data_IF_187305996635
#
_entry.id   IF_187305996635
#
_cell.length_a   1.000
_cell.length_b   1.000
_cell.length_c   1.000
_cell.angle_alpha   90.00
_cell.angle_beta   90.00
_cell.angle_gamma   90.00
#
_symmetry.space_group_name_H-M   'P 1'
#
loop_
_entity.id
_entity.type
_entity.pdbx_description
1 polymer ?
#
# COMPACT_ATOMS: atom_id res chain seq x y z
N UNK A 1 -28.41 -6.75 -15.85
CA UNK A 1 -29.37 -8.10 -15.13
C UNK A 1 -28.33 -8.44 -16.18
N UNK A 2 -27.79 -9.79 -14.82
CA UNK A 2 -27.07 -11.13 -15.70
C UNK A 2 -27.82 -12.19 -15.85
N UNK A 3 -27.94 -12.99 -17.43
CA UNK A 3 -28.68 -13.81 -17.87
C UNK A 3 -27.91 -14.89 -17.00
N UNK A 4 -28.73 -15.40 -15.66
CA UNK A 4 -28.26 -16.56 -14.98
C UNK A 4 -27.90 -17.65 -15.04
N UNK A 5 -28.22 -17.94 -16.45
CA UNK A 5 -27.53 -19.63 -16.54
C UNK A 5 -26.67 -20.09 -17.39
N UNK A 6 -26.16 -18.86 -17.69
CA UNK A 6 -24.38 -19.15 -17.99
C UNK A 6 -23.19 -19.22 -17.22
N UNK A 7 -22.08 -20.17 -17.44
CA UNK A 7 -21.05 -19.58 -16.75
C UNK A 7 -19.69 -18.75 -17.90
N UNK A 8 -19.19 -17.86 -16.83
CA UNK A 8 -18.58 -16.90 -17.73
C UNK A 8 -17.42 -17.27 -18.76
N UNK A 9 -17.56 -16.88 -20.19
CA UNK A 9 -16.47 -17.40 -20.99
C UNK A 9 -15.13 -16.72 -20.59
N UNK A 10 -14.06 -17.49 -21.53
CA UNK A 10 -12.78 -16.97 -21.29
C UNK A 10 -12.35 -16.34 -23.18
N UNK A 11 -11.66 -15.08 -23.26
CA UNK A 11 -11.60 -14.56 -24.48
C UNK A 11 -10.43 -13.93 -24.08
N UNK A 12 -9.55 -13.30 -25.27
CA UNK A 12 -8.21 -12.93 -25.40
C UNK A 12 -8.15 -11.88 -26.55
N UNK A 13 -8.09 -10.11 -26.04
CA UNK A 13 -8.29 -8.82 -26.82
C UNK A 13 -7.11 -9.13 -26.77
N UNK A 14 -6.75 -8.35 -28.05
CA UNK A 14 -5.55 -7.77 -28.92
C UNK A 14 -5.75 -6.63 -29.53
N UNK A 15 -4.80 -5.32 -29.47
CA UNK A 15 -4.98 -4.43 -30.34
C UNK A 15 -4.02 -4.12 -31.92
N UNK A 16 -3.69 -5.56 -31.73
CA UNK A 16 -3.33 -5.51 -33.37
C UNK A 16 -2.25 -5.15 -33.26
N UNK A 17 -1.65 -4.83 -32.33
CA UNK A 17 -0.15 -3.66 -32.57
C UNK A 17 0.72 -4.67 -32.09
N UNK A 18 0.84 -5.82 -31.56
CA UNK A 18 2.18 -6.50 -31.14
C UNK A 18 1.19 -7.93 -30.69
N UNK A 19 2.08 -8.98 -30.89
CA UNK A 19 1.69 -10.51 -30.72
C UNK A 19 1.09 -10.47 -29.27
N UNK A 20 0.81 -9.77 -27.81
CA UNK A 20 0.81 -9.54 -26.83
C UNK A 20 -0.91 -9.46 -27.16
N UNK A 21 -1.75 -9.93 -25.63
CA UNK A 21 -3.18 -10.23 -25.46
C UNK A 21 -3.46 -10.23 -24.00
N UNK A 22 -4.59 -9.88 -23.82
CA UNK A 22 -5.04 -9.82 -22.34
C UNK A 22 -6.30 -10.70 -22.21
N UNK A 23 -6.01 -12.14 -21.02
CA UNK A 23 -6.95 -12.54 -20.68
C UNK A 23 -8.25 -12.03 -20.25
N UNK A 24 -9.43 -12.40 -20.47
CA UNK A 24 -10.36 -11.59 -19.80
C UNK A 24 -11.68 -12.21 -19.64
N UNK A 25 -12.40 -12.83 -18.46
CA UNK A 25 -14.21 -13.17 -19.11
C UNK A 25 -14.95 -11.99 -18.68
N UNK A 26 -15.72 -12.92 -19.68
CA UNK A 26 -16.80 -12.23 -20.13
C UNK A 26 -18.38 -12.99 -19.68
N UNK A 27 -19.37 -12.52 -19.42
CA UNK A 27 -20.76 -12.97 -19.40
C UNK A 27 -21.63 -12.76 -20.09
N UNK A 28 -22.66 -13.11 -20.42
CA UNK A 28 -24.15 -12.54 -21.29
C UNK A 28 -24.90 -11.78 -20.42
N UNK A 29 -25.24 -10.60 -20.76
CA UNK A 29 -25.88 -9.78 -19.75
C UNK A 29 -27.48 -9.76 -20.84
N UNK A 30 -28.57 -9.62 -19.75
CA UNK A 30 -29.93 -8.96 -20.50
C UNK A 30 -29.52 -7.76 -20.79
N UNK A 31 -29.80 -7.45 -21.61
CA UNK A 31 -29.93 -5.77 -22.64
C UNK A 31 -30.70 -4.83 -21.52
N UNK A 32 -30.64 -3.65 -21.72
CA UNK A 32 -31.89 -2.93 -21.19
C UNK A 32 -31.71 -1.50 -22.22
N UNK A 33 -32.53 -0.61 -22.42
CA UNK A 33 -33.34 0.60 -22.97
C UNK A 33 -32.05 1.71 -23.00
N UNK A 34 -30.46 1.56 -24.00
CA UNK A 34 -29.55 2.70 -24.11
C UNK A 34 -28.59 1.71 -24.32
N UNK A 35 -28.35 0.21 -23.85
CA UNK A 35 -27.27 -0.68 -24.43
C UNK A 35 -27.16 -0.53 -25.44
N UNK A 36 -25.56 -0.11 -25.97
CA UNK A 36 -25.14 -0.30 -28.02
C UNK A 36 -24.76 -1.91 -27.88
N UNK A 37 -25.91 -2.52 -28.88
CA UNK A 37 -25.45 -3.84 -29.38
C UNK A 37 -25.47 -3.97 -30.99
N UNK A 38 -24.75 -2.89 -31.63
CA UNK A 38 -24.43 -2.51 -32.87
C UNK A 38 -23.38 -2.25 -32.92
N UNK A 39 -22.24 -2.46 -34.06
CA UNK A 39 -21.40 -2.11 -34.05
C UNK A 39 -21.46 -1.06 -35.22
N UNK A 40 -20.66 0.08 -35.65
CA UNK A 40 -20.81 0.66 -36.75
C UNK A 40 -19.82 0.97 -37.43
N UNK A 41 -19.78 1.20 -38.89
CA UNK A 41 -18.75 1.28 -39.09
C UNK A 41 -19.29 2.16 -40.73
N UNK A 42 -18.13 3.37 -41.38
CA UNK A 42 -18.27 3.74 -42.39
C UNK A 42 -17.39 2.99 -43.60
N UNK A 43 -18.06 3.04 -44.68
CA UNK A 43 -17.48 2.64 -45.95
C UNK A 43 -18.10 3.30 -47.20
N UNK A 44 -16.87 3.67 -47.42
CA UNK A 44 -17.16 5.07 -49.09
C UNK A 44 -18.37 5.80 -49.05
N UNK A 45 -19.12 6.26 -47.79
CA UNK A 45 -19.90 7.01 -47.14
C UNK A 45 -21.09 6.50 -47.11
N UNK A 46 -20.69 5.17 -46.82
CA UNK A 46 -22.50 4.68 -46.59
C UNK A 46 -22.09 3.75 -45.26
N UNK A 47 -23.10 4.41 -44.01
CA UNK A 47 -22.53 4.14 -42.84
C UNK A 47 -23.20 2.11 -43.18
N UNK A 48 -22.59 1.07 -42.29
CA UNK A 48 -22.62 0.31 -41.94
C UNK A 48 -22.75 -0.31 -40.25
N UNK A 49 -23.45 -1.36 -40.57
CA UNK A 49 -23.69 -1.73 -38.84
C UNK A 49 -23.36 -3.77 -38.91
N UNK A 50 -23.40 -3.65 -37.62
CA UNK A 50 -23.32 -5.42 -37.73
C UNK A 50 -24.12 -5.73 -36.07
N UNK A 51 -24.78 -6.44 -35.61
CA UNK A 51 -25.16 -6.68 -34.68
C UNK A 51 -24.21 -7.41 -33.57
N UNK A 52 -24.52 -7.29 -32.66
CA UNK A 52 -23.21 -7.51 -31.37
C UNK A 52 -23.55 -8.45 -30.15
N UNK A 53 -23.06 -9.48 -30.13
CA UNK A 53 -23.55 -10.26 -28.55
C UNK A 53 -23.53 -9.66 -27.83
N UNK A 54 -24.32 -9.84 -26.41
CA UNK A 54 -24.51 -8.63 -25.64
C UNK A 54 -23.89 -9.60 -24.17
N UNK A 55 -22.42 -9.64 -24.11
CA UNK A 55 -21.06 -9.84 -23.62
C UNK A 55 -20.49 -9.16 -22.66
N UNK A 56 -20.74 -8.72 -21.59
CA UNK A 56 -19.53 -8.15 -20.77
C UNK A 56 -18.84 -8.14 -19.94
N UNK A 57 -17.66 -7.63 -19.90
CA UNK A 57 -16.63 -8.38 -18.99
C UNK A 57 -17.25 -8.43 -17.21
N UNK A 58 -17.15 -9.30 -17.08
CA UNK A 58 -17.53 -10.02 -15.47
C UNK A 58 -15.92 -9.51 -14.22
N UNK A 59 -15.07 -9.59 -14.68
CA UNK A 59 -13.44 -9.28 -14.32
C UNK A 59 -13.63 -7.79 -13.94
N UNK A 60 -14.14 -6.62 -13.41
CA UNK A 60 -14.14 -5.45 -12.98
C UNK A 60 -14.01 -5.97 -11.28
N UNK A 61 -14.45 -7.05 -11.06
CA UNK A 61 -14.40 -7.37 -9.95
C UNK A 61 -12.94 -7.83 -9.16
N UNK A 62 -12.15 -8.48 -10.57
CA UNK A 62 -10.91 -9.14 -10.06
C UNK A 62 -9.64 -8.53 -9.81
N UNK A 63 -9.80 -6.98 -10.60
CA UNK A 63 -8.93 -5.68 -10.44
C UNK A 63 -9.50 -5.06 -8.70
N UNK A 64 -10.45 -5.57 -8.83
CA UNK A 64 -11.31 -5.20 -7.06
C UNK A 64 -10.53 -5.81 -5.92
N UNK A 65 -10.55 -6.80 -6.02
CA UNK A 65 -9.98 -8.19 -4.86
C UNK A 65 -8.57 -8.10 -5.19
N UNK A 66 -7.95 -8.11 -6.28
CA UNK A 66 -6.60 -7.70 -6.21
C UNK A 66 -5.90 -6.13 -5.36
N UNK A 67 -6.64 -5.64 -5.60
CA UNK A 67 -6.34 -3.77 -4.96
C UNK A 67 -6.94 -4.26 -3.59
N UNK A 68 -8.09 -4.92 -3.06
CA UNK A 68 -8.19 -5.28 -1.67
C UNK A 68 -7.18 -6.11 -1.31
N UNK A 69 -7.03 -7.39 -1.98
CA UNK A 69 -5.73 -8.46 -1.34
C UNK A 69 -4.60 -7.46 -1.05
N UNK A 70 -4.16 -6.53 -1.60
CA UNK A 70 -2.81 -6.30 -1.70
C UNK A 70 -2.64 -5.48 -0.30
N UNK A 71 -3.69 -4.41 -0.40
CA UNK A 71 -4.09 -3.32 0.89
C UNK A 71 -3.74 -4.38 2.01
N UNK A 72 -4.61 -5.38 2.19
CA UNK A 72 -5.24 -6.56 2.93
C UNK A 72 -3.54 -7.30 3.59
N UNK A 73 -2.42 -7.77 2.80
CA UNK A 73 -1.29 -8.21 2.75
C UNK A 73 -0.70 -7.29 3.56
N UNK A 74 -0.84 -5.73 2.60
CA UNK A 74 0.30 -5.02 3.63
C UNK A 74 -0.02 -4.38 5.00
N UNK A 75 -1.29 -4.84 5.21
CA UNK A 75 -1.69 -4.50 6.46
C UNK A 75 -1.40 -5.40 7.94
N UNK A 76 -1.21 -7.08 7.23
CA UNK A 76 -1.25 -8.05 7.56
C UNK A 76 0.85 -8.12 8.12
N UNK A 77 1.02 -7.83 7.03
CA UNK A 77 2.49 -7.32 7.34
C UNK A 77 2.84 -6.51 8.18
N UNK A 78 2.18 -5.48 7.77
CA UNK A 78 2.63 -4.66 8.85
C UNK A 78 2.69 -4.97 10.23
N UNK A 79 1.27 -5.47 10.79
CA UNK A 79 0.84 -5.84 11.85
C UNK A 79 1.85 -7.07 12.64
N UNK A 80 2.14 -8.05 11.30
CA UNK A 80 3.01 -9.12 12.02
C UNK A 80 4.40 -8.56 12.57
N UNK A 81 5.14 -7.38 11.56
CA UNK A 81 5.99 -6.71 11.78
C UNK A 81 5.98 -6.10 13.62
N UNK A 82 5.13 -5.13 13.64
CA UNK A 82 4.74 -4.79 14.89
C UNK A 82 4.72 -5.50 16.35
N UNK A 83 3.74 -6.85 16.22
CA UNK A 83 3.80 -7.82 17.06
C UNK A 83 5.66 -8.28 17.44
N UNK A 84 6.23 -7.99 16.38
CA UNK A 84 8.11 -9.02 16.75
C UNK A 84 8.56 -7.63 17.00
N UNK A 85 8.32 -6.12 17.00
CA UNK A 85 9.21 -5.09 17.27
C UNK A 85 8.71 -4.22 18.40
N UNK A 86 7.30 -4.73 18.87
CA UNK A 86 6.74 -4.40 20.49
C UNK A 86 6.66 -5.61 21.19
N UNK A 87 6.69 -4.88 22.82
CA UNK A 87 6.43 -5.26 23.72
C UNK A 87 4.97 -6.13 23.74
N UNK A 88 4.56 -7.64 23.79
CA UNK A 88 3.49 -8.03 24.20
C UNK A 88 3.36 -8.55 25.24
N UNK A 89 2.08 -8.11 25.57
CA UNK A 89 1.19 -8.93 27.07
C UNK A 89 0.57 -9.44 26.80
N UNK A 90 0.12 -10.52 28.23
CA UNK A 90 -1.57 -11.41 28.60
C UNK A 90 -2.02 -10.20 28.89
N UNK A 91 -3.13 -10.59 28.20
CA UNK A 91 -4.17 -9.93 28.65
C UNK A 91 -5.55 -11.07 29.29
N UNK A 92 -6.40 -10.45 29.81
CA UNK A 92 -7.94 -11.07 30.32
C UNK A 92 -7.75 -11.95 31.64
N UNK A 93 -8.40 -12.95 32.38
CA UNK A 93 -8.38 -13.56 33.58
C UNK A 93 -7.50 -14.18 33.79
N UNK A 94 -7.19 -15.10 33.07
CA UNK A 94 -5.74 -15.97 32.83
C UNK A 94 -4.13 -15.39 32.89
N UNK A 95 -3.99 -15.57 33.85
CA UNK A 95 -2.25 -14.70 34.38
C UNK A 95 -1.01 -15.42 34.24
N UNK A 96 -1.49 -17.06 33.87
CA UNK A 96 -0.12 -17.85 34.41
C UNK A 96 0.10 -17.91 35.49
N UNK A 97 -0.75 -17.42 36.58
CA UNK A 97 -0.05 -17.47 38.04
C UNK A 97 0.71 -16.35 38.34
N UNK A 98 0.86 -14.91 37.07
CA UNK A 98 2.00 -13.87 37.16
C UNK A 98 0.72 -12.90 37.93
N UNK A 99 1.34 -11.93 38.83
CA UNK A 99 0.47 -11.09 39.63
C UNK A 99 1.10 -9.36 38.79
N UNK A 100 -0.11 -9.18 38.92
CA UNK A 100 -0.25 -7.57 38.06
C UNK A 100 1.22 -7.15 38.44
N UNK A 101 1.87 -6.85 39.16
CA UNK A 101 3.15 -5.88 39.85
C UNK A 101 4.03 -6.89 39.75
N UNK A 102 4.18 -7.66 38.92
CA UNK A 102 5.30 -8.78 38.40
C UNK A 102 6.80 -7.75 37.86
N UNK A 103 6.27 -6.87 37.54
CA UNK A 103 6.78 -5.36 36.65
C UNK A 103 6.67 -4.36 37.97
N UNK A 104 8.17 -3.50 38.20
CA UNK A 104 7.63 -2.74 39.01
C UNK A 104 7.56 -1.53 38.50
N UNK A 105 7.67 -0.43 39.53
CA UNK A 105 7.30 1.01 39.42
C UNK A 105 8.21 1.76 38.50
N UNK A 106 9.44 0.86 38.39
CA UNK A 106 10.91 2.04 37.99
C UNK A 106 10.65 1.48 36.09
N UNK A 107 9.70 0.10 35.56
CA UNK A 107 9.11 -0.07 34.88
C UNK A 107 8.45 0.52 34.04
N UNK A 108 8.30 1.31 32.84
CA UNK A 108 7.44 2.14 32.48
C UNK A 108 6.16 1.03 31.43
N UNK A 109 6.23 -0.21 31.86
CA UNK A 109 5.15 -1.21 31.42
C UNK A 109 4.87 -1.59 32.99
N UNK A 110 4.78 -1.05 34.13
CA UNK A 110 4.07 -1.46 35.34
C UNK A 110 2.73 -1.82 35.43
N UNK A 111 2.06 -2.61 36.34
CA UNK A 111 0.86 -2.91 35.68
C UNK A 111 0.10 -3.84 34.66
N UNK A 112 1.52 -4.65 33.59
CA UNK A 112 1.51 -5.30 32.85
C UNK A 112 1.75 -6.87 33.06
N UNK A 113 1.49 -7.39 32.45
CA UNK A 113 2.22 -8.90 32.61
C UNK A 113 2.85 -9.58 31.32
N UNK A 114 4.10 -9.55 31.22
CA UNK A 114 4.56 -9.95 30.28
C UNK A 114 4.43 -11.44 29.71
N UNK A 115 4.92 -11.39 27.99
CA UNK A 115 4.78 -12.54 27.69
C UNK A 115 6.30 -13.71 28.29
N UNK A 116 5.63 -15.33 28.82
CA UNK A 116 7.04 -16.10 29.09
C UNK A 116 8.12 -15.30 27.97
N UNK A 117 9.64 -15.81 27.96
CA UNK A 117 10.20 -15.45 27.54
C UNK A 117 10.73 -16.65 26.37
N UNK A 118 10.07 -17.92 26.60
CA UNK A 118 9.90 -18.89 25.61
C UNK A 118 8.60 -19.53 24.83
N UNK A 119 7.56 -18.63 25.18
CA UNK A 119 6.74 -18.31 24.59
C UNK A 119 6.42 -17.21 23.52
N UNK A 120 7.34 -16.13 24.12
CA UNK A 120 7.48 -14.78 23.31
C UNK A 120 8.40 -14.91 22.01
N UNK A 121 9.54 -16.43 21.79
CA UNK A 121 10.31 -16.75 20.92
C UNK A 121 9.83 -17.48 20.12
N UNK A 122 8.70 -18.56 20.24
CA UNK A 122 8.17 -19.39 19.75
C UNK A 122 6.87 -18.37 18.73
N UNK A 123 6.17 -17.21 19.39
CA UNK A 123 5.37 -16.37 18.55
C UNK A 123 7.02 -15.94 17.57
N UNK A 124 7.62 -15.10 17.92
CA UNK A 124 8.43 -14.45 17.23
C UNK A 124 9.37 -15.19 15.66
N UNK A 125 9.51 -16.86 16.41
CA UNK A 125 9.61 -17.64 15.24
C UNK A 125 8.72 -17.80 13.79
N UNK A 126 7.05 -18.22 14.44
CA UNK A 126 5.86 -18.52 13.81
C UNK A 126 5.68 -17.07 12.53
N UNK A 127 5.55 -16.08 13.63
CA UNK A 127 5.81 -14.48 12.76
C UNK A 127 6.94 -14.30 11.90
N UNK A 128 7.87 -14.64 12.16
CA UNK A 128 8.88 -14.11 11.38
C UNK A 128 9.14 -15.10 10.18
N UNK A 129 9.00 -16.18 10.22
CA UNK A 129 9.47 -17.13 9.08
C UNK A 129 8.31 -17.56 9.11
N UNK A 130 7.31 -17.97 9.42
CA UNK A 130 6.02 -18.73 8.47
C UNK A 130 5.23 -17.34 7.89
N UNK A 131 4.82 -16.02 8.36
CA UNK A 131 4.14 -15.25 7.93
C UNK A 131 4.56 -14.18 7.50
N UNK A 132 5.65 -13.02 8.11
CA UNK A 132 6.48 -12.61 7.60
C UNK A 132 7.46 -12.77 5.95
N UNK A 133 7.91 -14.10 5.83
CA UNK A 133 8.72 -14.24 5.15
C UNK A 133 7.85 -14.62 3.76
N UNK A 134 6.97 -14.81 4.06
CA UNK A 134 5.76 -14.97 2.60
C UNK A 134 5.38 -13.96 2.36
N UNK A 135 4.50 -13.49 3.25
CA UNK A 135 3.71 -12.02 3.10
C UNK A 135 4.84 -11.05 2.51
N UNK A 136 5.99 -10.79 3.06
CA UNK A 136 6.85 -9.63 1.63
C UNK A 136 6.85 -10.09 0.59
N UNK A 137 7.82 -11.56 0.17
CA UNK A 137 7.56 -11.72 -0.92
C UNK A 137 6.66 -11.94 -1.74
N UNK A 138 5.35 -11.96 -1.43
CA UNK A 138 3.80 -12.08 -2.25
C UNK A 138 3.66 -10.32 -2.57
N UNK A 139 3.92 -9.82 -1.45
CA UNK A 139 3.62 -8.17 -1.33
C UNK A 139 3.83 -7.69 -2.44
N UNK A 140 5.83 -7.80 -2.57
CA UNK A 140 6.25 -7.24 -3.52
C UNK A 140 6.60 -7.46 -4.98
N UNK A 141 6.22 -8.88 -4.94
CA UNK A 141 5.96 -9.10 -6.44
C UNK A 141 4.31 -8.53 -6.84
N UNK A 142 3.43 -8.44 -6.25
CA UNK A 142 1.85 -7.91 -6.55
C UNK A 142 2.38 -6.55 -6.54
N UNK A 143 2.82 -5.71 -5.82
CA UNK A 143 3.23 -4.10 -5.89
C UNK A 143 3.51 -3.70 -7.11
N UNK A 144 4.89 -4.53 -7.08
CA UNK A 144 5.57 -4.50 -8.85
C UNK A 144 4.77 -4.45 -9.42
N UNK A 145 4.44 -5.81 -9.70
CA UNK A 145 3.00 -5.81 -10.67
C UNK A 145 2.26 -4.69 -11.16
N UNK A 146 1.69 -4.36 -9.80
CA UNK A 146 0.83 -2.95 -10.08
C UNK A 146 1.29 -1.42 -10.11
N UNK A 147 2.67 -1.74 -9.93
CA UNK A 147 3.45 -0.43 -10.59
C UNK A 147 3.83 -0.59 -11.94
N UNK A 148 4.25 -1.68 -12.18
CA UNK A 148 4.59 -1.61 -13.91
C UNK A 148 3.47 -1.72 -14.53
N UNK A 149 2.37 -1.74 -14.54
CA UNK A 149 1.26 -1.59 -15.09
C UNK A 149 0.57 0.03 -15.43
N UNK A 150 1.12 0.37 -14.40
CA UNK A 150 0.73 2.19 -14.08
C UNK A 150 -1.01 2.65 -14.65
N UNK A 151 -1.67 1.81 -13.78
CA UNK A 151 -3.29 2.18 -14.64
C UNK A 151 -3.66 3.42 -13.63
N UNK A 152 -4.13 4.29 -14.03
CA UNK A 152 -4.77 5.31 -13.03
C UNK A 152 -5.72 4.70 -12.01
N UNK A 153 -6.68 3.81 -12.53
CA UNK A 153 -7.24 2.77 -11.39
C UNK A 153 -6.60 1.98 -10.44
N UNK A 154 -5.28 2.29 -10.38
CA UNK A 154 -4.85 1.84 -9.44
C UNK A 154 -4.09 2.40 -8.21
N UNK A 155 -3.67 3.95 -8.69
CA UNK A 155 -3.25 4.89 -8.26
C UNK A 155 -3.17 4.92 -6.81
N UNK A 156 -4.64 5.05 -6.05
CA UNK A 156 -5.08 5.11 -4.81
C UNK A 156 -4.32 3.95 -3.83
N UNK A 157 -4.44 3.26 -4.28
CA UNK A 157 -3.75 1.76 -3.83
C UNK A 157 -2.81 1.73 -3.76
N UNK A 158 -2.48 2.31 -4.77
CA UNK A 158 -0.62 2.39 -4.50
C UNK A 158 0.19 3.28 -3.71
N UNK A 159 -0.89 4.89 -3.83
CA UNK A 159 0.29 5.28 -3.06
C UNK A 159 -0.53 4.76 -1.34
N UNK A 160 -1.78 4.12 -1.02
CA UNK A 160 -2.03 3.80 0.22
C UNK A 160 -1.30 2.74 1.03
N UNK A 161 -0.69 1.74 0.14
CA UNK A 161 0.45 0.93 0.51
C UNK A 161 1.55 1.33 0.45
N UNK A 162 2.13 2.29 -0.67
CA UNK A 162 3.69 2.97 0.06
C UNK A 162 3.80 4.06 1.28
N UNK A 163 2.51 4.53 1.39
CA UNK A 163 1.98 5.29 2.62
C UNK A 163 2.82 4.11 3.83
N UNK A 164 2.00 3.42 3.97
CA UNK A 164 1.92 2.18 5.13
C UNK A 164 3.52 1.46 5.02
N UNK A 165 4.15 1.10 3.95
CA UNK A 165 5.51 0.87 4.04
C UNK A 165 6.18 1.53 4.18
N UNK A 166 6.43 3.12 3.88
CA UNK A 166 7.01 4.18 4.65
C UNK A 166 6.92 4.14 5.85
N UNK A 167 5.76 4.11 6.31
CA UNK A 167 5.42 4.55 8.05
C UNK A 167 6.22 3.21 8.68
N UNK A 168 5.96 1.85 7.86
CA UNK A 168 6.47 0.70 8.55
C UNK A 168 8.43 0.95 8.76
N UNK A 169 8.79 1.56 7.56
CA UNK A 169 10.09 1.82 7.37
C UNK A 169 10.53 2.37 8.61
N UNK A 170 9.61 3.54 9.30
CA UNK A 170 10.11 4.45 10.52
C UNK A 170 10.41 4.03 11.45
N UNK A 171 9.36 2.89 11.70
CA UNK A 171 8.76 2.65 12.63
C UNK A 171 9.74 1.09 12.84
N UNK A 172 10.33 0.57 12.04
CA UNK A 172 11.51 -0.49 12.49
C UNK A 172 12.81 0.15 12.28
N UNK A 173 13.11 1.16 11.99
CA UNK A 173 14.37 1.98 11.74
C UNK A 173 14.19 2.66 13.71
N UNK A 174 12.93 3.15 14.21
CA UNK A 174 13.17 3.42 15.72
C UNK A 174 13.52 2.21 16.39
N UNK A 175 12.55 0.96 15.98
CA UNK A 175 12.92 -0.36 17.01
C UNK A 175 14.39 -0.82 17.02
N UNK A 176 15.22 -0.70 16.21
CA UNK A 176 16.36 -0.99 15.80
C UNK A 176 17.15 0.20 16.49
N UNK A 177 17.16 1.51 16.26
CA UNK A 177 17.58 2.86 17.47
C UNK A 177 17.28 1.86 18.62
N UNK A 178 16.28 2.02 19.26
CA UNK A 178 15.69 2.07 20.66
C UNK A 178 16.29 0.33 20.86
N UNK A 179 16.57 0.00 20.15
CA UNK A 179 17.51 -1.54 20.80
C UNK A 179 18.59 -1.21 21.28
N UNK A 180 19.74 -0.32 20.21
CA UNK A 180 20.92 0.08 20.17
C UNK A 180 21.23 0.61 21.50
N UNK A 181 20.10 1.76 21.73
CA UNK A 181 20.24 2.30 23.07
C UNK A 181 19.80 1.77 24.38
N UNK A 182 19.30 0.63 24.32
CA UNK A 182 18.18 -0.31 25.31
C UNK A 182 19.92 -0.87 26.06
N UNK A 183 20.41 -1.85 24.98
CA UNK A 183 21.83 -2.42 24.75
C UNK A 183 22.78 -1.69 25.38
N UNK A 184 23.28 -0.70 25.41
CA UNK A 184 24.31 0.66 25.31
C UNK A 184 25.38 0.64 24.45
N UNK A 185 24.83 0.08 23.00
CA UNK A 185 25.17 -0.02 21.83
C UNK A 185 25.49 1.49 21.72
N UNK A 186 27.16 1.51 21.23
CA UNK A 186 27.69 3.18 20.90
C UNK A 186 27.23 3.75 19.59
N UNK A 187 26.49 2.68 18.92
CA UNK A 187 26.37 3.16 17.30
C UNK A 187 24.42 3.40 17.27
N UNK A 188 24.25 4.29 16.40
CA UNK A 188 22.65 4.75 16.58
C UNK A 188 21.80 3.59 16.45
N UNK A 189 21.84 2.61 15.56
CA UNK A 189 20.84 1.47 15.39
C UNK A 189 21.94 0.49 15.27
N UNK A 190 21.12 -1.09 15.93
CA UNK A 190 21.66 -2.28 16.20
C UNK A 190 21.92 -3.06 14.92
N UNK A 191 21.38 -2.59 14.09
CA UNK A 191 21.67 -3.04 12.50
C UNK A 191 21.71 -2.35 11.02
N UNK A 192 22.55 -1.73 11.63
CA UNK A 192 23.22 -0.45 10.52
C UNK A 192 22.77 -1.10 8.97
N UNK A 193 23.49 -1.87 8.62
CA UNK A 193 23.14 -2.77 7.17
C UNK A 193 21.88 -2.60 6.87
N UNK A 194 21.07 -3.61 7.71
CA UNK A 194 19.41 -3.62 7.74
C UNK A 194 18.27 -2.40 7.49
N UNK A 195 19.13 -1.54 8.58
CA UNK A 195 18.91 -0.18 8.13
C UNK A 195 18.52 0.58 6.90
N UNK A 196 19.90 0.64 6.66
CA UNK A 196 20.41 0.97 4.88
C UNK A 196 19.64 0.68 4.17
N UNK A 197 19.56 -0.89 4.43
CA UNK A 197 18.45 -1.67 2.82
C UNK A 197 16.97 -1.18 2.85
N UNK A 198 16.49 -0.82 4.25
CA UNK A 198 15.13 -0.22 4.16
C UNK A 198 15.20 1.05 3.93
N UNK A 199 16.23 1.92 4.17
CA UNK A 199 16.05 3.31 3.54
C UNK A 199 15.90 3.26 2.22
N UNK A 200 16.86 2.56 1.64
CA UNK A 200 17.50 2.03 0.42
C UNK A 200 15.52 1.64 -0.16
N UNK A 201 15.00 1.04 0.24
CA UNK A 201 13.61 0.10 0.30
C UNK A 201 12.96 1.40 -0.28
N UNK A 202 12.95 2.48 0.60
CA UNK A 202 11.78 3.83 0.89
C UNK A 202 12.28 4.70 -0.23
N UNK A 203 13.41 4.87 -0.72
CA UNK A 203 13.73 5.73 -1.58
C UNK A 203 13.25 5.14 -3.17
N UNK A 204 13.29 4.21 -3.00
CA UNK A 204 12.92 3.13 -4.66
C UNK A 204 11.43 3.45 -4.32
N UNK A 205 10.88 3.45 -3.74
CA UNK A 205 8.86 3.59 -3.56
C UNK A 205 8.72 4.97 -3.28
N UNK A 206 9.18 5.67 -2.74
CA UNK A 206 9.22 7.37 -3.60
C UNK A 206 9.48 7.67 -4.93
N UNK A 207 10.32 7.26 -5.74
CA UNK A 207 10.87 7.28 -6.83
C UNK A 207 10.21 7.04 -7.63
N UNK A 208 9.76 5.62 -7.40
CA UNK A 208 8.33 5.33 -8.93
C UNK A 208 7.23 5.93 -8.27
N UNK A 209 6.85 6.58 -6.99
CA UNK A 209 5.38 7.24 -6.63
C UNK A 209 5.06 8.59 -7.01
N UNK A 210 6.82 9.38 -7.13
CA UNK A 210 6.68 10.68 -7.89
C UNK A 210 6.84 10.87 -9.39
N UNK A 211 7.47 9.53 -9.71
CA UNK A 211 7.88 9.05 -11.29
C UNK A 211 5.85 9.30 -12.01
N UNK A 212 5.10 8.72 -10.95
CA UNK A 212 4.09 7.46 -11.66
C UNK A 212 3.15 9.05 -11.52
N UNK A 213 2.99 9.91 -10.87
CA UNK A 213 2.68 11.38 -10.43
C UNK A 213 2.68 11.98 -12.41
N UNK A 214 3.40 11.74 -13.23
CA UNK A 214 3.83 12.35 -14.17
C UNK A 214 3.95 13.81 -14.56
N UNK A 215 4.28 14.95 -13.37
CA UNK A 215 4.16 16.03 -13.26
C UNK A 215 2.77 16.73 -13.00
N UNK A 216 2.06 15.84 -12.46
CA UNK A 216 1.24 16.13 -11.84
C UNK A 216 1.09 16.04 -10.17
N UNK A 217 1.11 17.32 -9.43
CA UNK A 217 1.28 17.38 -7.83
C UNK A 217 -0.04 16.72 -7.04
N UNK A 218 -0.56 15.42 -6.74
CA UNK A 218 -1.41 15.31 -5.84
C UNK A 218 -2.20 15.69 -4.62
N UNK A 219 -1.02 16.01 -4.00
CA UNK A 219 -0.79 16.83 -2.38
C UNK A 219 -0.72 18.18 -2.38
N UNK A 220 -0.83 19.04 -4.06
CA UNK A 220 0.21 20.54 -3.80
C UNK A 220 -1.63 21.03 -3.67
N UNK A 221 -1.37 22.68 -3.65
CA UNK A 221 -2.35 23.51 -3.70
C UNK A 221 -3.17 23.64 -5.18
N UNK A 222 -2.06 23.75 -6.18
CA UNK A 222 -2.52 23.71 -7.34
C UNK A 222 -3.34 22.44 -8.20
N UNK A 223 -3.24 21.83 -6.97
CA UNK A 223 -3.90 20.57 -7.81
C UNK A 223 -5.56 20.50 -7.55
N UNK A 224 -6.03 20.40 -9.14
CA UNK A 224 -7.69 20.31 -9.63
C UNK A 224 -8.30 19.00 -9.28
N UNK A 225 -9.46 18.70 -9.05
CA UNK A 225 -9.99 17.82 -9.38
C UNK A 225 -9.59 17.10 -10.45
N UNK A 226 -9.93 17.74 -11.87
CA UNK A 226 -9.70 17.53 -13.02
C UNK A 226 -8.33 16.79 -12.92
N UNK A 227 -7.08 17.08 -12.42
CA UNK A 227 -6.35 16.46 -12.24
C UNK A 227 -6.12 15.23 -11.49
N UNK A 228 -6.47 15.37 -10.53
CA UNK A 228 -7.13 14.07 -9.96
C UNK A 228 -7.64 12.82 -11.24
N UNK A 229 -8.62 13.49 -11.81
CA UNK A 229 -9.30 12.58 -12.16
C UNK A 229 -8.59 11.94 -13.73
N UNK A 230 -8.24 12.92 -14.24
CA UNK A 230 -7.46 12.63 -15.53
C UNK A 230 -5.63 11.77 -14.81
N UNK A 231 -4.94 11.82 -13.60
CA UNK A 231 -3.93 10.96 -12.84
C UNK A 231 -4.24 9.40 -12.54
N UNK A 232 -5.73 9.75 -11.98
CA UNK A 232 -6.37 8.68 -11.03
C UNK A 232 -7.77 7.68 -11.47
N UNK A 233 -7.80 8.44 -12.20
CA UNK A 233 -10.05 7.87 -12.75
C UNK A 233 -10.74 7.78 -11.35
N UNK A 234 -10.23 9.12 -10.30
CA UNK A 234 -11.07 9.09 -8.83
C UNK A 234 -11.95 9.59 -8.99
N UNK A 235 -13.07 8.93 -8.20
CA UNK A 235 -14.35 9.71 -7.67
C UNK A 235 -14.57 10.82 -6.63
N UNK A 236 -15.60 11.46 -6.23
CA UNK A 236 -15.98 12.26 -5.60
C UNK A 236 -15.02 12.03 -4.06
N UNK A 237 -15.66 11.21 -4.05
CA UNK A 237 -15.29 10.61 -2.52
C UNK A 237 -13.61 10.15 -2.30
N UNK A 238 -13.02 9.82 -2.90
CA UNK A 238 -11.64 9.40 -3.32
C UNK A 238 -11.17 10.82 -3.48
N UNK A 239 -11.35 11.81 -4.38
CA UNK A 239 -10.95 12.88 -4.65
C UNK A 239 -10.66 13.61 -3.05
N UNK A 240 -11.91 13.87 -2.31
CA UNK A 240 -12.37 14.86 -0.88
C UNK A 240 -11.20 13.92 -0.01
N UNK A 241 -10.68 12.47 -0.13
CA UNK A 241 -9.77 11.85 0.88
C UNK A 241 -8.63 12.54 -0.19
N UNK A 242 -8.27 12.65 -0.74
CA UNK A 242 -6.79 13.04 -1.25
C UNK A 242 -6.60 14.70 -0.97
N UNK A 243 -7.68 15.36 -1.18
CA UNK A 243 -7.68 16.79 -0.29
C UNK A 243 -7.36 16.84 0.98
N UNK A 244 -8.23 16.30 2.00
CA UNK A 244 -8.09 15.79 3.05
C UNK A 244 -6.66 15.55 3.40
N UNK A 245 -5.86 14.68 2.88
CA UNK A 245 -4.32 14.40 2.91
C UNK A 245 -3.55 15.43 2.89
N UNK A 246 -3.40 16.15 1.52
CA UNK A 246 -2.81 16.96 1.49
C UNK A 246 -3.44 18.49 2.53
N UNK A 247 -4.35 18.87 2.97
CA UNK A 247 -4.46 19.89 4.03
C UNK A 247 -3.87 19.29 5.11
N UNK A 248 -4.08 18.25 5.79
CA UNK A 248 -3.07 17.92 6.71
C UNK A 248 -1.81 17.73 6.42
N UNK A 249 -1.19 17.41 5.45
CA UNK A 249 0.16 17.44 5.18
C UNK A 249 0.75 18.80 5.51
N UNK A 250 -0.61 19.88 4.79
CA UNK A 250 -0.18 21.25 4.92
C UNK A 250 0.27 21.88 6.31
N UNK A 251 -1.01 21.43 6.55
CA UNK A 251 -0.72 21.82 8.23
C UNK A 251 0.59 21.64 9.17
N UNK A 252 1.22 20.58 8.63
CA UNK A 252 2.22 19.70 9.57
C UNK A 252 3.53 19.58 8.68
N UNK A 253 3.44 21.19 7.37
CA UNK A 253 4.54 21.21 6.84
C UNK A 253 5.84 21.80 7.38
N UNK A 254 6.10 22.75 8.06
CA UNK A 254 7.22 23.08 8.59
C UNK A 254 7.78 21.84 9.90
N UNK A 255 7.26 21.24 10.52
CA UNK A 255 7.39 20.08 11.26
C UNK A 255 8.14 19.34 10.77
N UNK A 256 7.70 18.94 9.52
CA UNK A 256 7.72 17.49 8.37
C UNK A 256 9.58 18.20 8.16
N UNK A 257 9.27 18.81 7.47
CA UNK A 257 10.74 19.58 7.14
C UNK A 257 11.57 19.61 8.10
N UNK A 258 11.76 20.18 9.38
CA UNK A 258 12.83 20.10 10.64
C UNK A 258 12.79 18.68 10.79
N UNK A 259 11.85 17.72 10.63
CA UNK A 259 11.79 16.35 10.77
C UNK A 259 13.22 16.08 9.94
N UNK A 260 12.45 16.33 8.34
CA UNK A 260 13.87 15.37 7.71
C UNK A 260 15.03 16.20 7.57
N UNK A 261 15.28 17.93 7.85
CA UNK A 261 16.75 18.25 7.64
C UNK A 261 17.30 18.09 9.28
N UNK A 262 16.56 17.40 10.04
CA UNK A 262 17.35 17.17 11.64
C UNK A 262 18.00 15.71 11.10
N UNK A 263 17.05 14.62 9.86
CA UNK A 263 17.71 13.65 10.06
C UNK A 263 16.94 12.34 10.74
N UNK A 264 15.97 12.66 11.41
CA UNK A 264 15.24 12.12 12.40
C UNK A 264 14.31 10.47 11.54
N UNK A 265 15.48 9.75 11.38
CA UNK A 265 14.68 8.51 10.95
C UNK A 265 13.88 7.45 11.26
N UNK A 266 13.38 7.98 12.88
CA UNK A 266 12.86 7.11 13.69
C UNK A 266 11.28 7.77 13.76
N UNK A 267 11.45 9.44 13.16
CA UNK A 267 10.00 9.57 13.21
C UNK A 267 9.13 9.12 12.52
N UNK A 268 7.57 8.73 12.65
CA UNK A 268 6.94 7.91 12.15
C UNK A 268 6.12 8.50 10.49
N UNK A 269 6.68 10.04 10.62
CA UNK A 269 6.37 10.88 9.20
C UNK A 269 7.24 10.97 8.85
N UNK A 270 8.96 10.81 9.08
CA UNK A 270 9.86 11.05 8.10
C UNK A 270 10.44 10.68 6.93
N UNK A 271 9.80 9.41 6.73
CA UNK A 271 9.77 8.86 5.11
C UNK A 271 8.22 9.16 4.57
N UNK A 272 7.10 9.36 5.27
CA UNK A 272 6.10 9.70 4.39
C UNK A 272 5.90 11.13 4.36
N UNK A 273 6.53 11.72 5.05
CA UNK A 273 5.98 13.55 4.56
C UNK A 273 6.94 13.22 3.19
N UNK A 274 7.75 12.77 2.41
CA UNK A 274 8.29 12.80 1.07
C UNK A 274 7.45 12.73 0.27
N UNK A 275 6.26 12.03 0.25
CA UNK A 275 5.28 12.17 -0.51
C UNK A 275 4.51 13.49 -0.81
N UNK A 276 4.91 13.79 0.08
CA UNK A 276 3.79 15.53 -0.27
C UNK A 276 5.08 16.20 -1.07
N UNK A 277 6.17 16.35 -1.07
CA UNK A 277 6.91 17.18 -1.94
C UNK A 277 6.95 17.13 -3.47
N UNK A 278 6.81 18.84 -3.66
CA UNK A 278 6.75 18.50 -5.09
C UNK A 278 8.04 18.20 -6.04
N UNK A 279 9.08 18.94 -5.42
CA UNK A 279 10.56 18.59 -6.12
C UNK A 279 10.96 17.59 -5.21
N UNK A 280 10.87 16.66 -4.73
CA UNK A 280 11.15 15.26 -4.66
C UNK A 280 12.71 14.62 -5.34
N UNK A 281 13.15 14.56 -4.04
CA UNK A 281 14.76 14.03 -4.85
C UNK A 281 15.62 13.10 -3.84
N UNK A 282 16.05 11.64 -4.55
CA UNK A 282 16.26 10.86 -3.55
C UNK A 282 18.03 11.18 -2.76
N UNK A 283 17.50 10.80 -1.57
CA UNK A 283 18.07 11.22 -0.69
C UNK A 283 18.94 10.19 -0.26
N UNK A 284 20.30 10.01 0.38
CA UNK A 284 21.33 9.67 0.81
C UNK A 284 21.25 9.53 2.08
N UNK A 285 20.68 8.66 2.66
CA UNK A 285 20.71 8.49 4.19
C UNK A 285 22.00 7.65 4.55
N UNK A 286 21.16 7.50 5.70
CA UNK A 286 22.96 6.76 6.44
C UNK A 286 22.81 5.22 5.64
#
# INVERSE_FOLDING_TARGET
SWATTEEPRTIYLSEGLSNKFVKVKVQRFIPQAGDKLERTWDYKGVKKSVKIPPYAMVNLEEAKERCVELIHHTLLLWMSIRLTTRSSFIVGEETLGMKQNILDETNPNHGKIPLPPVLGAQMDLILIHHIQTKLRRELLDKLQKMMSKNKQSTWLVTYLVIFILLHNTALITAHDAGYAKKHGMKRRFAREEKVKEYHLGANILLAHFHYCNKGIYPFSEDCKDQDLRTLAGLDEEKIKFVHHTSNLARRYALQWEEIRNKAVYEHDYFFVSQLFETNWQPRTTI
#
